data_IF_527925289454
#
_entry.id   IF_527925289454
#
_cell.length_a   1.000
_cell.length_b   1.000
_cell.length_c   1.000
_cell.angle_alpha   90.00
_cell.angle_beta   90.00
_cell.angle_gamma   90.00
#
_symmetry.space_group_name_H-M   'P 1'
#
loop_
_entity.id
_entity.type
_entity.pdbx_description
1 polymer ?
#
# COMPACT_ATOMS: atom_id res chain seq x y z
N UNK A 1 28.55 -12.23 0.33
CA UNK A 1 26.86 -12.82 -0.06
C UNK A 1 26.06 -10.84 -0.05
N UNK A 2 25.85 -10.53 -1.80
CA UNK A 2 24.95 -9.15 -1.33
C UNK A 2 23.19 -9.71 -1.06
N UNK A 3 23.35 -8.93 -0.11
CA UNK A 3 21.50 -9.36 0.41
C UNK A 3 20.82 -9.36 -1.04
N UNK A 4 20.15 -10.31 -1.23
CA UNK A 4 18.52 -10.12 -2.22
C UNK A 4 17.88 -9.12 -1.64
N UNK A 5 17.49 -8.10 -2.61
CA UNK A 5 16.86 -6.28 -2.31
C UNK A 5 15.49 -6.97 -1.89
N UNK A 6 14.63 -6.41 -1.06
CA UNK A 6 13.83 -6.59 -0.44
C UNK A 6 12.73 -6.27 -1.93
N UNK A 7 10.99 -6.51 -1.89
CA UNK A 7 10.72 -6.10 -2.61
C UNK A 7 9.47 -4.40 -2.49
N UNK A 8 8.98 -3.80 -3.14
CA UNK A 8 8.04 -2.51 -2.36
C UNK A 8 6.88 -2.78 -3.10
N UNK A 9 6.00 -2.82 -2.18
CA UNK A 9 4.43 -2.53 -2.72
C UNK A 9 3.90 -1.73 -2.12
N UNK A 10 3.53 -0.75 -3.13
CA UNK A 10 2.59 0.56 -3.17
C UNK A 10 1.20 0.47 -3.08
N UNK A 11 0.44 0.52 -2.05
CA UNK A 11 -1.22 0.63 -2.05
C UNK A 11 -1.49 1.93 -2.08
N UNK A 12 -2.14 2.22 -3.22
CA UNK A 12 -2.26 3.44 -3.43
C UNK A 12 -4.13 3.79 -3.68
N UNK A 13 -5.01 4.87 -3.48
CA UNK A 13 -6.19 5.18 -3.50
C UNK A 13 -6.74 6.38 -2.48
N UNK A 14 -7.75 6.80 -2.88
CA UNK A 14 -8.19 7.44 -2.23
C UNK A 14 -8.38 7.75 -0.68
N UNK A 15 -8.70 8.20 0.22
CA UNK A 15 -8.43 8.65 1.25
C UNK A 15 -9.67 7.28 1.92
N UNK A 16 -9.46 6.47 2.86
CA UNK A 16 -10.81 5.88 3.37
C UNK A 16 -10.91 4.45 2.63
N UNK A 17 -10.35 4.43 1.45
CA UNK A 17 -10.53 3.44 0.40
C UNK A 17 -9.95 1.76 1.26
N UNK A 18 -9.25 2.37 2.09
CA UNK A 18 -8.59 0.39 2.48
C UNK A 18 -7.02 -0.05 2.59
N UNK A 19 -6.44 1.38 2.24
CA UNK A 19 -4.92 0.87 2.23
C UNK A 19 -4.51 0.18 3.42
N UNK A 20 -4.55 0.51 4.50
CA UNK A 20 -4.17 0.50 5.36
C UNK A 20 -4.36 -1.04 6.04
N UNK A 21 -5.58 -1.40 5.76
CA UNK A 21 -6.58 -2.75 6.37
C UNK A 21 -5.61 -3.80 5.25
N UNK A 22 -5.56 -3.52 3.81
CA UNK A 22 -5.33 -4.28 2.93
C UNK A 22 -3.67 -4.96 2.99
N UNK A 23 -2.91 -3.34 3.93
CA UNK A 23 -1.33 -3.61 3.95
C UNK A 23 -1.63 -4.34 5.39
N UNK A 24 -2.06 -4.29 6.49
CA UNK A 24 -1.69 -4.77 7.61
C UNK A 24 -2.44 -6.60 6.92
N UNK A 25 -3.34 -6.70 6.65
CA UNK A 25 -3.83 -8.05 6.05
C UNK A 25 -2.62 -8.67 5.10
N UNK A 26 -2.47 -8.30 4.17
CA UNK A 26 -1.04 -8.70 3.44
C UNK A 26 0.22 -8.86 4.08
N UNK A 27 0.57 -8.49 5.47
CA UNK A 27 1.75 -8.71 6.12
C UNK A 27 1.54 -10.02 6.95
N UNK A 28 0.18 -10.51 7.52
CA UNK A 28 -0.46 -11.42 8.52
C UNK A 28 -0.28 -12.42 7.05
N UNK A 29 -0.83 -12.28 6.10
CA UNK A 29 -0.59 -13.56 5.13
C UNK A 29 0.57 -14.07 4.96
N UNK A 30 1.75 -13.15 4.86
CA UNK A 30 3.35 -13.12 4.83
C UNK A 30 3.70 -13.43 5.47
N UNK A 31 3.81 -13.09 6.70
CA UNK A 31 3.91 -13.38 8.09
C UNK A 31 3.89 -15.51 8.25
N UNK A 32 2.61 -15.40 8.03
CA UNK A 32 2.37 -17.02 7.84
C UNK A 32 3.65 -17.85 6.82
N UNK A 33 3.94 -17.35 6.18
CA UNK A 33 4.90 -17.89 4.89
C UNK A 33 6.45 -17.67 5.60
N UNK A 34 6.77 -16.98 6.68
CA UNK A 34 7.91 -16.49 7.42
C UNK A 34 8.61 -15.65 6.57
N UNK A 35 7.49 -14.47 5.70
CA UNK A 35 7.85 -13.48 4.94
C UNK A 35 7.92 -11.99 5.71
N UNK A 36 8.82 -11.56 6.35
CA UNK A 36 9.09 -10.21 7.30
C UNK A 36 9.13 -9.28 5.98
N UNK A 37 8.07 -8.09 6.61
CA UNK A 37 7.63 -6.72 5.66
C UNK A 37 7.35 -5.60 6.68
N UNK A 38 8.10 -4.42 6.20
CA UNK A 38 7.49 -3.10 7.05
C UNK A 38 6.45 -2.80 6.18
N UNK A 39 5.41 -2.10 7.18
CA UNK A 39 4.54 -1.30 6.58
C UNK A 39 5.09 0.40 6.83
N UNK A 40 4.91 1.18 5.88
CA UNK A 40 5.19 2.64 5.73
C UNK A 40 4.07 2.81 5.32
N UNK A 41 3.46 3.45 6.54
CA UNK A 41 1.51 4.22 6.46
C UNK A 41 1.86 5.62 6.41
N UNK A 42 1.09 6.45 5.32
CA UNK A 42 1.56 8.06 5.60
C UNK A 42 1.03 8.36 6.66
N UNK A 43 -0.13 7.99 7.17
CA UNK A 43 -0.67 8.71 8.42
C UNK A 43 0.46 8.56 9.39
N UNK A 44 1.04 7.61 9.88
CA UNK A 44 2.01 7.40 10.81
C UNK A 44 2.57 7.69 10.39
N UNK A 45 3.62 7.77 9.58
CA UNK A 45 5.04 8.82 9.04
C UNK A 45 4.90 10.31 9.25
N UNK A 46 3.28 10.69 9.08
CA UNK A 46 3.21 12.58 9.32
C UNK A 46 3.14 12.49 10.49
N UNK A 47 2.72 12.05 11.78
CA UNK A 47 2.79 12.39 13.08
C UNK A 47 4.44 12.65 13.74
N UNK A 48 5.38 11.68 12.65
CA UNK A 48 6.57 12.08 12.79
C UNK A 48 7.03 13.51 12.25
N UNK A 49 7.22 13.14 10.85
CA UNK A 49 7.76 14.07 10.16
C UNK A 49 6.65 15.53 9.89
N UNK A 50 5.51 15.15 9.86
CA UNK A 50 4.76 16.56 9.51
C UNK A 50 4.04 16.71 11.00
N UNK A 51 4.37 16.61 11.99
CA UNK A 51 3.51 17.30 13.13
C UNK A 51 2.46 17.96 13.39
N UNK A 52 2.59 18.73 12.62
CA UNK A 52 1.97 20.41 12.29
C UNK A 52 1.75 20.23 10.43
N UNK A 53 0.69 19.22 9.73
CA UNK A 53 0.94 19.37 8.19
C UNK A 53 -0.15 20.27 7.76
N UNK A 54 0.56 20.79 6.85
CA UNK A 54 0.05 22.11 6.33
C UNK A 54 -0.75 21.55 4.82
N UNK A 55 -0.04 20.04 3.97
CA UNK A 55 -0.58 19.53 2.68
C UNK A 55 -0.61 20.11 1.74
N UNK A 56 0.29 21.43 1.78
CA UNK A 56 0.86 21.94 0.82
C UNK A 56 1.30 21.19 -0.23
N UNK A 57 1.64 21.76 -1.49
CA UNK A 57 2.12 20.77 -2.76
C UNK A 57 3.82 21.06 -2.38
N UNK A 58 4.30 21.94 -1.74
CA UNK A 58 5.92 21.91 -1.38
C UNK A 58 6.11 20.46 -0.40
N UNK A 59 5.40 20.67 0.42
CA UNK A 59 5.01 19.85 1.77
C UNK A 59 5.11 17.99 1.43
N UNK A 60 4.03 18.11 0.59
CA UNK A 60 3.64 16.40 -0.07
C UNK A 60 4.80 15.95 -0.94
N UNK A 61 4.77 17.34 -1.70
CA UNK A 61 6.42 16.43 -2.59
C UNK A 61 7.72 15.78 -1.43
N UNK A 62 8.23 16.88 -0.44
CA UNK A 62 8.91 16.81 0.12
C UNK A 62 8.90 15.24 1.39
N UNK A 63 7.25 15.32 1.39
CA UNK A 63 7.08 14.19 2.21
C UNK A 63 7.09 12.78 1.28
N UNK A 64 6.96 12.40 0.42
CA UNK A 64 6.98 11.39 -0.28
C UNK A 64 8.33 11.36 -1.25
N UNK A 65 9.15 12.08 -1.06
CA UNK A 65 10.56 11.98 -1.39
C UNK A 65 11.25 11.01 -0.40
N UNK A 66 10.73 11.78 0.89
CA UNK A 66 11.34 11.27 2.27
C UNK A 66 10.79 9.48 2.55
N UNK A 67 9.81 9.65 2.06
CA UNK A 67 8.88 8.37 2.30
C UNK A 67 9.43 7.27 1.51
N UNK A 68 9.85 7.83 -0.19
CA UNK A 68 10.51 7.09 -1.11
C UNK A 68 11.58 6.45 -0.83
N UNK A 69 13.07 7.34 -0.32
CA UNK A 69 13.93 7.24 0.25
C UNK A 69 13.96 6.49 1.78
N UNK A 70 13.57 6.60 2.50
CA UNK A 70 13.18 5.54 3.60
C UNK A 70 12.97 4.03 2.70
N UNK A 71 11.86 4.22 2.09
CA UNK A 71 11.59 2.45 1.51
C UNK A 71 12.86 1.75 0.82
N UNK A 72 13.55 2.98 0.04
CA UNK A 72 14.85 2.89 -0.82
C UNK A 72 15.78 2.01 0.44
N UNK A 73 16.10 2.55 1.47
CA UNK A 73 17.12 1.97 2.41
C UNK A 73 16.55 0.89 3.49
N UNK A 74 15.33 0.64 3.05
CA UNK A 74 15.02 -0.57 3.78
C UNK A 74 15.42 -1.64 2.85
N UNK A 75 14.68 -1.56 1.28
CA UNK A 75 14.94 -2.87 0.10
C UNK A 75 16.29 -2.75 -0.33
N UNK A 76 17.10 -2.02 -0.08
CA UNK A 76 18.58 -2.29 -0.56
C UNK A 76 19.01 -3.18 0.17
N UNK A 77 18.85 -3.28 1.93
CA UNK A 77 19.04 -3.89 3.15
C UNK A 77 18.31 -5.22 2.70
N UNK A 78 17.39 -5.43 1.83
CA UNK A 78 16.83 -7.10 2.14
C UNK A 78 15.58 -6.88 2.68
N UNK A 79 14.96 -5.39 3.34
CA UNK A 79 13.59 -5.55 4.24
C UNK A 79 12.94 -5.48 3.12
N UNK A 80 11.45 -6.45 2.74
CA UNK A 80 10.58 -6.22 1.88
C UNK A 80 9.60 -4.86 2.55
N UNK A 81 9.11 -3.95 1.91
CA UNK A 81 8.41 -3.00 2.11
C UNK A 81 6.61 -2.91 1.96
N UNK A 82 5.71 -2.45 2.52
CA UNK A 82 4.61 -2.06 2.29
C UNK A 82 4.35 -0.50 2.42
N UNK A 83 3.99 0.53 1.15
CA UNK A 83 3.51 1.73 1.47
C UNK A 83 2.20 1.88 1.27
N UNK A 84 1.21 2.64 2.06
CA UNK A 84 -0.06 2.35 2.52
C UNK A 84 -0.81 4.20 2.48
N UNK A 85 -0.31 4.62 1.12
CA UNK A 85 -0.40 6.08 1.19
C UNK A 85 -1.12 6.57 -0.27
N UNK A 86 -1.71 7.71 -0.02
CA UNK A 86 -2.62 8.06 -1.24
C UNK A 86 -2.18 8.46 -2.36
N UNK A 87 -0.92 9.18 -1.97
CA UNK A 87 0.22 9.82 -3.33
C UNK A 87 -0.82 10.38 -4.48
N UNK A 88 -1.89 11.50 -4.47
CA UNK A 88 -2.66 11.26 -5.44
C UNK A 88 -2.35 11.74 -6.33
N UNK A 89 -0.44 12.30 -6.86
CA UNK A 89 -0.51 12.79 -7.72
C UNK A 89 0.65 11.74 -8.38
N UNK A 90 0.53 10.98 -9.68
CA UNK A 90 1.05 10.17 -10.33
C UNK A 90 2.50 10.25 -9.75
N UNK A 91 3.65 11.58 -10.21
CA UNK A 91 4.68 11.91 -9.98
C UNK A 91 5.45 11.64 -8.35
N UNK A 92 4.72 11.17 -7.51
CA UNK A 92 5.09 10.99 -6.23
C UNK A 92 5.74 9.65 -5.91
N UNK A 93 4.54 8.30 -6.89
CA UNK A 93 4.94 7.00 -7.40
C UNK A 93 5.58 6.57 -8.13
N UNK A 94 5.17 7.44 -9.33
CA UNK A 94 6.86 7.38 -10.53
C UNK A 94 7.73 7.39 -10.00
N UNK A 95 8.48 8.45 -9.33
CA UNK A 95 9.28 8.43 -8.01
C UNK A 95 9.44 7.05 -7.57
N UNK A 96 9.17 6.43 -6.91
CA UNK A 96 9.03 5.40 -6.29
C UNK A 96 9.61 4.22 -7.15
N UNK A 97 8.65 4.34 -8.35
CA UNK A 97 8.97 3.21 -9.14
C UNK A 97 10.56 3.81 -9.74
N UNK A 98 10.95 4.83 -10.26
CA UNK A 98 12.60 4.76 -10.88
C UNK A 98 13.09 4.34 -9.45
N UNK A 99 13.09 4.78 -7.94
CA UNK A 99 14.16 4.50 -6.74
C UNK A 99 13.91 3.13 -6.51
N UNK A 100 13.05 2.24 -6.95
CA UNK A 100 12.76 0.99 -6.02
C UNK A 100 13.05 -0.34 -7.31
N UNK A 101 14.19 -1.04 -7.58
CA UNK A 101 14.06 -2.49 -8.28
C UNK A 101 13.07 -2.94 -8.21
N UNK A 102 12.68 -3.86 -7.38
CA UNK A 102 11.57 -4.68 -7.11
C UNK A 102 10.05 -4.07 -6.87
N UNK A 103 9.62 -3.33 -7.81
CA UNK A 103 8.10 -1.96 -7.43
C UNK A 103 6.92 -2.84 -7.71
N UNK A 104 5.90 -3.06 -7.20
CA UNK A 104 4.68 -2.89 -7.61
C UNK A 104 3.67 -2.03 -7.21
N UNK A 105 2.71 -1.42 -8.22
CA UNK A 105 1.72 -0.39 -7.82
C UNK A 105 0.63 -0.89 -7.68
N UNK A 106 -0.09 -1.21 -6.53
CA UNK A 106 -1.98 -1.59 -6.75
C UNK A 106 -2.97 -0.50 -6.38
N UNK A 107 -3.67 -0.36 -7.15
CA UNK A 107 -4.71 0.92 -7.44
C UNK A 107 -5.78 -0.34 -6.40
N UNK A 108 -6.18 0.52 -5.04
CA UNK A 108 -7.00 0.26 -4.75
C UNK A 108 -8.37 1.24 -4.60
N UNK A 109 -8.95 0.40 -5.18
CA UNK A 109 -10.49 0.92 -6.35
C UNK A 109 -11.59 1.42 -5.39
N UNK A 110 -11.97 2.37 -4.98
CA UNK A 110 -13.06 3.14 -4.25
C UNK A 110 -13.74 3.82 -4.72
N UNK A 111 -15.09 3.70 -4.99
CA UNK A 111 -15.84 5.15 -5.06
C UNK A 111 -15.47 6.40 -4.16
N UNK A 112 -15.73 7.75 -4.48
CA UNK A 112 -15.54 8.73 -3.55
C UNK A 112 -16.50 8.80 -2.65
N UNK A 113 -18.01 8.14 -3.15
CA UNK A 113 -19.26 8.12 -2.03
C UNK A 113 -18.86 7.05 -1.25
N UNK A 114 -18.26 6.31 -1.72
CA UNK A 114 -17.89 4.89 -0.27
C UNK A 114 -17.22 5.12 0.65
N UNK A 115 -15.76 5.34 0.10
CA UNK A 115 -14.70 6.14 0.59
C UNK A 115 -15.42 7.55 1.83
N UNK A 116 -16.12 8.42 1.55
CA UNK A 116 -16.92 9.04 2.16
C UNK A 116 -17.80 8.56 3.13
N UNK A 117 -18.49 7.57 2.87
CA UNK A 117 -19.54 6.23 4.28
C UNK A 117 -18.15 6.03 4.60
N UNK A 118 -17.24 5.27 4.54
CA UNK A 118 -15.93 4.74 5.54
C UNK A 118 -15.22 6.10 6.24
N UNK A 119 -15.55 7.22 6.29
CA UNK A 119 -14.56 7.66 6.90
C UNK A 119 -14.66 8.39 8.65
N UNK A 120 -13.82 6.75 9.22
CA UNK A 120 -13.83 7.17 10.36
C UNK A 120 -12.64 7.97 10.61
N UNK A 121 -11.85 8.24 9.65
CA UNK A 121 -10.81 9.27 10.14
C UNK A 121 -11.55 10.82 10.11
N UNK A 122 -12.75 10.70 9.57
CA UNK A 122 -13.18 12.32 9.66
C UNK A 122 -12.85 13.02 8.39
N UNK A 123 -11.71 12.46 7.34
CA UNK A 123 -11.21 13.40 6.91
C UNK A 123 -12.06 14.25 5.26
N UNK A 124 -12.82 13.48 5.43
CA UNK A 124 -14.11 14.25 4.37
C UNK A 124 -14.95 15.01 5.48
N UNK A 125 -15.12 14.73 6.09
CA UNK A 125 -16.02 15.82 7.33
C UNK A 125 -15.59 17.19 7.62
N UNK A 126 -13.93 16.76 7.37
CA UNK A 126 -13.24 17.68 7.76
C UNK A 126 -13.34 19.25 6.76
N UNK A 127 -12.82 18.09 5.52
CA UNK A 127 -13.54 18.97 4.40
C UNK A 127 -14.70 19.83 3.59
N UNK A 128 -15.79 18.74 4.18
CA UNK A 128 -17.15 19.71 4.39
C UNK A 128 -17.06 20.86 5.03
N UNK A 129 -17.02 20.40 5.81
CA UNK A 129 -16.69 22.01 6.88
C UNK A 129 -15.88 22.67 6.67
N UNK A 130 -14.60 22.42 5.69
CA UNK A 130 -13.69 23.83 5.40
C UNK A 130 -12.71 23.78 6.28
N UNK A 131 -12.33 22.41 7.33
CA UNK A 131 -11.34 22.51 8.12
C UNK A 131 -9.98 21.77 6.85
N UNK A 132 -10.42 21.46 6.17
CA UNK A 132 -9.52 21.06 5.27
C UNK A 132 -9.76 21.38 4.00
N UNK A 133 -8.57 21.49 3.12
CA UNK A 133 -8.87 22.31 2.18
C UNK A 133 -8.09 21.56 0.83
N UNK A 134 -7.59 20.32 0.90
CA UNK A 134 -6.75 19.46 -0.27
C UNK A 134 -7.02 18.08 -0.07
N UNK A 135 -8.27 17.78 0.11
CA UNK A 135 -8.54 16.43 0.53
C UNK A 135 -8.04 15.96 -0.97
N UNK A 136 -7.80 14.85 -1.51
CA UNK A 136 -7.74 13.79 -2.83
C UNK A 136 -9.30 13.71 -3.06
N UNK A 137 -10.01 13.43 -4.27
CA UNK A 137 -10.99 13.26 -4.55
C UNK A 137 -12.00 13.97 -4.03
N UNK A 138 -12.03 15.06 -3.59
CA UNK A 138 -12.78 15.81 -3.17
C UNK A 138 -12.62 17.07 -3.79
N UNK A 139 -11.42 17.48 -2.88
CA UNK A 139 -10.64 19.16 -3.29
C UNK A 139 -9.40 19.21 -4.26
N UNK A 140 -9.16 18.32 -4.15
CA UNK A 140 -7.92 18.16 -4.82
C UNK A 140 -7.96 16.95 -6.21
N UNK A 141 -7.79 17.14 -6.97
CA UNK A 141 -7.63 15.60 -7.95
C UNK A 141 -6.88 14.61 -7.61
N UNK A 142 -7.44 13.30 -7.63
CA UNK A 142 -7.03 12.34 -7.24
C UNK A 142 -6.11 11.48 -8.62
N UNK A 143 -5.08 11.37 -9.42
CA UNK A 143 -4.85 10.72 -10.32
C UNK A 143 -4.52 9.12 -10.31
N UNK A 144 -4.97 8.49 -10.63
CA UNK A 144 -5.78 7.12 -10.57
C UNK A 144 -3.98 6.72 -11.37
N UNK A 145 -3.60 5.22 -11.30
CA UNK A 145 -2.58 4.95 -11.92
C UNK A 145 -2.97 4.40 -13.22
N UNK A 146 -2.29 4.63 -14.18
CA UNK A 146 -2.68 4.20 -15.51
C UNK A 146 -2.67 2.55 -15.93
N UNK A 147 -1.45 1.97 -15.18
CA UNK A 147 -0.82 0.79 -15.29
C UNK A 147 -0.29 0.25 -14.11
N UNK A 148 -1.41 0.16 -13.57
CA UNK A 148 -1.18 -0.61 -11.95
C UNK A 148 -0.35 -1.97 -12.15
N UNK A 149 -0.07 -2.53 -11.04
CA UNK A 149 0.26 -3.98 -11.46
C UNK A 149 -1.00 -4.93 -11.15
N UNK A 150 -1.73 -4.14 -10.27
CA UNK A 150 -3.00 -5.07 -9.74
C UNK A 150 -3.82 -3.71 -9.85
N UNK A 151 -5.20 -4.17 -9.71
CA UNK A 151 -6.15 -3.23 -9.43
C UNK A 151 -7.22 -4.26 -8.45
N UNK A 152 -7.69 -3.80 -7.18
CA UNK A 152 -8.52 -4.16 -6.04
C UNK A 152 -9.60 -3.69 -5.98
N UNK A 153 -10.86 -4.05 -6.03
CA UNK A 153 -12.17 -3.42 -6.22
C UNK A 153 -12.52 -3.22 -4.55
N UNK A 154 -12.60 -2.34 -3.55
CA UNK A 154 -12.82 -2.88 -2.23
C UNK A 154 -14.38 -2.55 -2.01
N UNK A 155 -14.98 -2.46 -2.83
CA UNK A 155 -16.69 -2.21 -2.96
C UNK A 155 -17.32 -3.55 -2.89
N UNK A 156 -16.90 -4.35 -3.94
CA UNK A 156 -17.48 -5.48 -4.67
C UNK A 156 -16.43 -6.76 -3.65
N UNK A 157 -15.93 -6.63 -3.27
CA UNK A 157 -14.52 -7.64 -2.90
C UNK A 157 -14.25 -8.03 -1.27
N UNK A 158 -14.82 -8.61 -0.43
CA UNK A 158 -13.84 -8.79 0.60
C UNK A 158 -12.51 -8.28 1.15
N UNK A 159 -12.14 -7.71 2.50
CA UNK A 159 -10.45 -7.75 2.57
C UNK A 159 -9.76 -8.61 2.39
N UNK A 160 -10.12 -10.07 2.63
CA UNK A 160 -9.73 -11.25 2.72
C UNK A 160 -9.64 -11.67 1.09
N UNK A 161 -10.59 -11.66 0.02
CA UNK A 161 -10.47 -11.39 -1.24
C UNK A 161 -9.51 -10.36 -1.86
N UNK A 162 -9.36 -9.22 -1.43
CA UNK A 162 -8.33 -8.25 -1.83
C UNK A 162 -7.03 -8.37 -1.46
N UNK A 163 -6.99 -9.26 -0.19
CA UNK A 163 -5.35 -9.95 0.00
C UNK A 163 -4.60 -10.48 -0.31
N UNK A 164 -5.98 -11.73 -1.03
CA UNK A 164 -5.62 -12.36 -1.90
C UNK A 164 -4.36 -12.66 -2.83
N UNK A 165 -5.84 -11.84 -3.62
CA UNK A 165 -5.34 -10.84 -4.65
C UNK A 165 -3.93 -10.49 -5.06
N UNK A 166 -4.15 -9.51 -3.85
CA UNK A 166 -2.60 -8.74 -3.77
C UNK A 166 -0.90 -10.05 -3.40
N UNK A 167 -1.77 -10.79 -2.38
CA UNK A 167 -0.48 -11.87 -2.60
C UNK A 167 0.12 -13.00 -3.80
N UNK A 168 -1.27 -13.14 -4.34
CA UNK A 168 -1.23 -14.37 -5.54
C UNK A 168 -0.93 -13.21 -7.04
N UNK A 169 -0.74 -12.02 -6.76
CA UNK A 169 0.02 -11.17 -7.88
C UNK A 169 1.38 -11.21 -7.52
N UNK A 170 2.27 -11.00 -5.79
CA UNK A 170 3.49 -10.84 -5.81
C UNK A 170 4.09 -12.13 -6.01
N UNK A 171 3.19 -13.28 -5.74
CA UNK A 171 3.88 -14.21 -6.16
C UNK A 171 4.09 -14.55 -7.96
N UNK A 172 2.97 -14.09 -9.06
CA UNK A 172 3.43 -13.77 -10.37
C UNK A 172 4.45 -12.74 -10.67
N UNK A 173 4.92 -12.03 -9.77
CA UNK A 173 5.71 -11.17 -9.92
C UNK A 173 7.43 -11.57 -9.52
N UNK A 174 7.18 -12.63 -9.13
CA UNK A 174 8.33 -13.51 -8.38
C UNK A 174 9.02 -12.47 -7.08
N UNK A 175 8.04 -11.88 -6.57
CA UNK A 175 8.44 -10.87 -5.50
C UNK A 175 8.33 -11.92 -4.26
N UNK A 176 7.72 -13.02 -3.85
CA UNK A 176 7.50 -13.80 -3.15
C UNK A 176 7.42 -15.48 -3.60
N UNK A 177 8.09 -16.63 -3.26
CA UNK A 177 7.93 -17.69 -4.13
C UNK A 177 6.08 -17.81 -3.59
N UNK A 178 6.55 -19.22 -5.03
CA UNK A 178 4.97 -19.51 -5.12
C UNK A 178 5.14 -20.65 -3.85
N UNK A 179 3.59 -20.89 -2.97
CA UNK A 179 2.99 -21.74 -1.13
C UNK A 179 3.73 -22.87 -2.16
N UNK A 180 4.60 -23.67 -1.57
CA UNK A 180 5.15 -25.29 -1.98
C UNK A 180 3.65 -26.06 -1.27
N UNK A 181 2.74 -26.44 -2.01
CA UNK A 181 2.09 -27.35 -1.60
C UNK A 181 2.93 -28.31 -0.89
N UNK A 182 2.27 -28.60 0.59
CA UNK A 182 3.33 -29.51 1.53
C UNK A 182 2.28 -31.09 1.11
N UNK A 183 3.00 -31.90 0.49
CA UNK A 183 1.99 -33.14 0.14
C UNK A 183 2.70 -33.67 1.14
N UNK A 184 3.62 -33.88 2.11
CA UNK A 184 3.58 -34.41 3.43
C UNK A 184 2.47 -34.31 4.39
N UNK A 185 2.04 -33.16 4.17
CA UNK A 185 0.98 -32.74 4.85
C UNK A 185 -0.37 -33.74 4.59
N UNK A 186 -0.53 -34.14 3.68
CA UNK A 186 -1.71 -34.51 3.28
C UNK A 186 -1.80 -36.18 3.32
N UNK A 187 -0.43 -36.79 3.18
CA UNK A 187 -0.52 -38.04 3.75
C UNK A 187 -0.35 -38.81 5.08
N UNK A 188 -0.19 -37.51 5.91
CA UNK A 188 -0.88 -37.40 7.44
C UNK A 188 -1.79 -37.60 8.02
N UNK A 189 -2.88 -36.60 6.86
CA UNK A 189 -3.91 -36.69 7.09
C UNK A 189 -4.91 -38.06 6.42
N UNK A 190 -4.52 -38.62 5.41
CA UNK A 190 -5.10 -39.77 5.08
C UNK A 190 -4.31 -40.98 5.56
N UNK A 191 -3.39 -40.89 6.33
CA UNK A 191 -3.12 -42.09 6.55
C UNK A 191 -3.54 -42.41 7.93
N UNK A 192 -4.55 -41.78 8.73
CA UNK A 192 -4.72 -42.59 10.23
C UNK A 192 -6.57 -42.64 9.86
#
# INVERSE_FOLDING_TARGET
>A
MIPKTGFALWLTGLPSSGKTTLGRGVIGALRERDIGVQLLDSDHLREVLTPEPTYSSEERDWFYRVMVYIGRLLTENGANVIFAATAHRRCYRDRAREALDRFAEVYVDCSLEMCMSRDQKGIYQKALTGQARTVPGLQVRYEPPPRPALTVDTERHSAEECVRQIVDRLETLAFIGKERVNLDRIEEVLGS
#
